data_IF_925618678245
#
_entry.id   IF_925618678245
#
_cell.length_a   1.000
_cell.length_b   1.000
_cell.length_c   1.000
_cell.angle_alpha   90.00
_cell.angle_beta   90.00
_cell.angle_gamma   90.00
#
_symmetry.space_group_name_H-M   'P 1'
#
loop_
_entity.id
_entity.type
_entity.pdbx_description
1 polymer ?
#
# COMPACT_ATOMS: atom_id res chain seq x y z
N UNK A 1 -9.45 -1.33 -4.55
CA UNK A 1 -9.07 -0.38 -3.98
C UNK A 1 -8.96 1.17 -4.20
N UNK A 2 -9.50 2.36 -3.60
CA UNK A 2 -9.62 3.58 -3.70
C UNK A 2 -8.03 3.72 -3.67
N UNK A 3 -7.23 4.67 -4.26
CA UNK A 3 -6.20 5.30 -3.88
C UNK A 3 -5.97 6.56 -2.78
N UNK A 4 -6.17 6.26 -1.59
CA UNK A 4 -5.93 7.62 -0.40
C UNK A 4 -5.53 8.96 -0.47
N UNK A 5 -5.55 9.53 -0.53
CA UNK A 5 -4.83 11.07 -0.41
C UNK A 5 -4.41 11.27 0.73
N UNK A 6 -2.88 11.68 0.69
CA UNK A 6 -2.09 12.37 1.75
C UNK A 6 -2.75 12.73 3.24
N UNK A 7 -3.71 13.86 2.98
CA UNK A 7 -4.43 14.84 4.01
C UNK A 7 -5.50 13.61 4.63
N UNK A 8 -5.82 12.39 4.17
CA UNK A 8 -6.53 11.85 5.01
C UNK A 8 -6.24 10.68 5.69
N UNK A 9 -5.25 9.87 5.19
CA UNK A 9 -3.91 9.00 5.84
C UNK A 9 -3.70 9.49 6.80
N UNK A 10 -3.42 10.53 7.20
CA UNK A 10 -2.65 11.56 8.23
C UNK A 10 -3.99 11.80 9.58
N UNK A 11 -4.95 11.90 8.83
CA UNK A 11 -6.21 11.85 10.22
C UNK A 11 -7.11 10.65 10.27
N UNK A 12 -6.77 9.15 9.57
CA UNK A 12 -7.29 8.27 9.78
C UNK A 12 -5.94 7.16 10.36
N UNK A 13 -4.97 8.14 11.03
CA UNK A 13 -3.88 7.40 12.60
C UNK A 13 -3.45 7.83 13.11
N UNK A 14 -3.77 7.44 14.22
CA UNK A 14 -3.80 7.97 15.57
C UNK A 14 -2.58 6.75 16.26
N UNK A 15 -1.69 7.52 16.88
CA UNK A 15 -0.74 6.88 17.84
C UNK A 15 -1.26 6.87 19.47
N UNK A 16 -0.95 6.01 19.67
CA UNK A 16 -1.62 5.93 21.75
C UNK A 16 0.15 5.71 22.38
N UNK A 17 0.45 5.50 22.96
CA UNK A 17 1.90 4.88 23.82
C UNK A 17 0.85 3.62 24.44
N UNK A 18 1.78 2.36 23.21
CA UNK A 18 1.19 1.17 23.15
C UNK A 18 0.11 0.57 22.64
N UNK A 19 -0.29 1.15 21.18
CA UNK A 19 -1.02 0.73 19.97
C UNK A 19 -0.95 2.20 18.88
N UNK A 20 -1.45 1.49 17.76
CA UNK A 20 -1.36 2.70 16.38
C UNK A 20 -2.95 1.95 15.99
N UNK A 21 -3.84 3.25 16.31
CA UNK A 21 -4.78 3.02 15.30
C UNK A 21 -5.09 3.13 13.96
N UNK A 22 -5.87 2.26 13.09
CA UNK A 22 -5.83 2.65 11.83
C UNK A 22 -7.15 2.98 11.24
N UNK A 23 -7.83 4.13 10.81
CA UNK A 23 -9.42 4.16 10.29
C UNK A 23 -9.19 5.01 8.81
N UNK A 24 -10.69 4.27 8.56
CA UNK A 24 -10.77 5.30 7.09
C UNK A 24 -9.62 5.19 6.35
N UNK A 25 -9.09 5.92 5.72
CA UNK A 25 -7.63 6.09 4.36
C UNK A 25 -6.88 5.29 5.58
N UNK A 26 -6.58 5.27 6.55
CA UNK A 26 -5.21 4.71 7.01
C UNK A 26 -5.32 2.96 6.81
N UNK A 27 -6.10 2.79 6.86
CA UNK A 27 -6.53 1.13 6.72
C UNK A 27 -6.36 1.00 5.05
N UNK A 28 -6.61 1.84 4.15
CA UNK A 28 -6.34 2.22 3.00
C UNK A 28 -5.01 1.83 2.58
N UNK A 29 -4.70 2.91 3.14
CA UNK A 29 -3.00 3.01 3.32
C UNK A 29 -1.95 2.19 3.51
N UNK A 30 -2.23 1.44 4.66
CA UNK A 30 -1.82 0.06 5.27
C UNK A 30 -2.00 -0.75 4.59
N UNK A 31 -3.16 -1.51 3.61
CA UNK A 31 -3.39 -2.39 2.96
C UNK A 31 -1.94 -2.20 1.64
N UNK A 32 -2.17 -1.11 1.32
CA UNK A 32 -1.00 -0.85 0.07
C UNK A 32 0.18 -0.80 0.48
N UNK A 33 0.41 -0.47 1.89
CA UNK A 33 2.03 -0.66 2.31
C UNK A 33 2.10 -2.36 2.38
N UNK A 34 1.28 -3.40 2.58
CA UNK A 34 1.06 -4.63 2.40
C UNK A 34 1.35 -5.37 1.42
N UNK A 35 0.69 -4.95 0.21
CA UNK A 35 1.00 -4.61 -0.89
C UNK A 35 2.67 -5.04 -1.49
N UNK A 36 2.99 -3.73 -1.23
CA UNK A 36 4.31 -3.33 -1.57
C UNK A 36 5.63 -4.74 -1.08
N UNK A 37 5.14 -4.94 -0.17
CA UNK A 37 5.91 -6.21 1.50
C UNK A 37 5.53 -7.11 0.37
N UNK A 38 4.77 -7.50 0.38
CA UNK A 38 4.36 -8.81 -0.20
C UNK A 38 4.69 -8.91 -1.85
N UNK A 39 5.11 -7.70 -2.56
CA UNK A 39 5.46 -7.89 -4.08
C UNK A 39 7.08 -8.37 -3.98
N UNK A 40 7.60 -7.52 -2.64
CA UNK A 40 9.12 -7.64 -2.54
C UNK A 40 9.19 -9.09 -2.03
N UNK A 41 8.65 -10.18 -1.48
CA UNK A 41 8.90 -11.36 -0.84
C UNK A 41 8.71 -12.72 -2.05
N UNK A 42 9.31 -13.51 -2.00
CA UNK A 42 9.92 -14.57 -3.22
C UNK A 42 8.02 -15.20 -3.36
N UNK A 43 7.61 -15.77 -4.12
CA UNK A 43 6.64 -16.42 -4.48
C UNK A 43 6.26 -17.65 -3.71
N UNK A 44 5.56 -17.89 -2.99
CA UNK A 44 4.57 -18.89 -2.13
C UNK A 44 4.21 -19.34 -2.57
N UNK A 45 5.02 -21.00 -2.98
CA UNK A 45 4.46 -22.16 -4.65
C UNK A 45 3.57 -22.81 -4.10
N UNK A 46 3.12 -22.65 -2.11
CA UNK A 46 2.18 -23.71 -1.66
C UNK A 46 1.05 -23.41 -1.48
N UNK A 47 0.93 -22.26 -2.05
CA UNK A 47 -0.53 -21.32 -1.54
C UNK A 47 -1.50 -21.52 -2.62
N UNK A 48 -2.64 -21.84 -2.47
CA UNK A 48 -3.83 -21.44 -3.04
C UNK A 48 -4.29 -20.20 -4.04
N UNK A 49 -3.63 -19.59 -3.10
CA UNK A 49 -4.06 -17.87 -3.75
C UNK A 49 -3.61 -17.01 -4.71
N UNK A 50 -4.38 -16.60 -4.84
CA UNK A 50 -4.02 -15.37 -6.25
C UNK A 50 -2.47 -14.82 -5.89
N UNK A 51 -1.48 -14.83 -7.01
CA UNK A 51 -0.43 -14.06 -6.80
C UNK A 51 -0.37 -12.56 -6.71
N UNK A 52 0.46 -12.00 -5.22
CA UNK A 52 0.55 -10.68 -5.23
C UNK A 52 0.44 -9.89 -6.29
N UNK A 53 1.29 -10.10 -7.48
CA UNK A 53 0.85 -9.53 -8.15
C UNK A 53 -0.47 -9.57 -9.05
N UNK A 54 -0.73 -10.57 -8.88
CA UNK A 54 -2.54 -10.38 -9.30
C UNK A 54 -3.60 -9.41 -8.33
N UNK A 55 -3.21 -9.63 -7.40
CA UNK A 55 -4.16 -8.93 -6.72
C UNK A 55 -4.05 -7.19 -6.68
N UNK A 56 -2.60 -6.86 -6.69
CA UNK A 56 -2.92 -5.45 -7.10
C UNK A 56 -2.67 -5.20 -8.66
N UNK A 57 -2.74 -5.93 -9.52
CA UNK A 57 -3.29 -5.44 -10.71
C UNK A 57 -5.22 -5.24 -10.72
N UNK A 58 -5.78 -5.84 -9.61
CA UNK A 58 -7.00 -6.05 -9.92
C UNK A 58 -7.47 -4.88 -8.79
N UNK A 59 -6.74 -4.86 -7.28
CA UNK A 59 -7.28 -3.61 -6.34
C UNK A 59 -6.69 -2.46 -7.07
N UNK A 60 -5.58 -2.16 -7.59
CA UNK A 60 -5.03 -0.59 -8.10
C UNK A 60 -5.64 -0.28 -9.52
N UNK A 61 -5.56 -1.53 -10.37
CA UNK A 61 -5.55 -1.25 -12.08
C UNK A 61 -4.44 -1.00 -12.76
N UNK A 62 -3.17 -1.41 -11.68
CA UNK A 62 -1.96 -1.20 -12.59
C UNK A 62 -2.01 -1.90 -13.50
N UNK A 63 -0.90 -2.46 -14.49
CA UNK A 63 -0.52 -3.08 -14.97
C UNK A 63 1.10 -3.14 -15.38
N UNK A 64 2.00 -4.41 -15.79
CA UNK A 64 3.47 -4.56 -15.83
C UNK A 64 3.69 -5.35 -14.92
N UNK A 65 4.96 -6.01 -15.25
CA UNK A 65 5.90 -6.89 -14.35
C UNK A 65 5.94 -6.49 -13.13
N UNK A 66 6.46 -8.13 -12.37
CA UNK A 66 6.88 -7.65 -11.03
C UNK A 66 7.65 -6.23 -10.35
N UNK A 67 8.42 -5.80 -10.95
CA UNK A 67 9.38 -4.84 -10.69
C UNK A 67 8.73 -3.48 -11.33
N UNK A 68 8.07 -3.39 -12.54
CA UNK A 68 7.46 -2.19 -13.06
C UNK A 68 5.88 -2.11 -11.59
N UNK A 69 5.50 -2.71 -11.44
CA UNK A 69 4.33 -3.13 -10.28
C UNK A 69 4.75 -2.48 -9.16
N UNK A 70 6.20 -2.64 -8.80
CA UNK A 70 6.48 -2.32 -7.89
C UNK A 70 7.18 -0.99 -7.24
N UNK A 71 7.56 -0.63 -8.90
CA UNK A 71 8.14 1.26 -8.92
C UNK A 71 6.60 1.74 -9.01
N UNK A 72 5.98 1.23 -9.39
CA UNK A 72 4.53 2.23 -9.73
C UNK A 72 3.79 2.25 -8.33
N UNK A 73 4.16 0.83 -7.67
CA UNK A 73 3.46 0.66 -5.77
C UNK A 73 4.20 1.94 -5.07
N UNK A 74 5.45 2.22 -5.25
CA UNK A 74 6.30 2.96 -4.37
C UNK A 74 6.10 4.67 -4.71
N UNK A 75 5.49 4.61 -5.96
CA UNK A 75 5.69 6.01 -7.04
C UNK A 75 4.39 6.50 -5.43
N UNK A 76 3.25 5.78 -5.77
CA UNK A 76 1.95 6.00 -5.14
C UNK A 76 2.34 6.28 -3.78
N UNK A 77 2.73 5.45 -2.96
CA UNK A 77 3.19 5.61 -1.37
C UNK A 77 4.17 6.80 -1.25
N UNK A 78 5.23 7.50 -2.46
CA UNK A 78 6.12 8.58 -2.05
C UNK A 78 4.86 9.71 -2.56
N UNK A 79 4.11 9.69 -2.94
CA UNK A 79 3.49 10.86 -3.61
C UNK A 79 2.45 11.05 -2.57
N UNK A 80 2.00 10.06 -1.24
CA UNK A 80 1.23 9.97 -0.51
C UNK A 80 1.98 10.72 0.78
N UNK A 81 3.03 10.26 0.96
CA UNK A 81 4.12 10.84 1.97
C UNK A 81 4.34 12.32 1.72
N UNK A 82 4.50 12.67 0.33
CA UNK A 82 5.34 13.88 0.34
C UNK A 82 3.18 14.92 0.75
N UNK A 83 2.14 14.56 -0.03
CA UNK A 83 1.04 15.32 0.17
C UNK A 83 0.87 14.99 1.73
N UNK A 84 1.15 14.28 2.63
CA UNK A 84 0.94 14.15 4.02
C UNK A 84 1.81 14.45 4.42
N UNK A 85 3.20 15.37 4.06
CA UNK A 85 4.86 16.20 4.67
C UNK A 85 5.11 15.70 5.58
N UNK A 86 5.19 13.82 5.23
CA UNK A 86 6.58 13.07 6.14
C UNK A 86 7.34 13.16 5.26
N UNK A 87 7.63 13.18 4.32
CA UNK A 87 8.83 13.51 3.69
C UNK A 87 8.68 15.10 3.42
N UNK A 88 10.31 15.55 3.54
CA UNK A 88 10.50 17.34 2.89
C UNK A 88 11.27 16.99 1.77
#
# INVERSE_FOLDING_TARGET
MKVPKGKDVKQGISGSPGGTMLTGAGIDFYRLLTMRMGLQLPPMKLTRGPAMTTIVRRELGLKGNKDELLAQVEAIIHQINVEAGVDK
#
